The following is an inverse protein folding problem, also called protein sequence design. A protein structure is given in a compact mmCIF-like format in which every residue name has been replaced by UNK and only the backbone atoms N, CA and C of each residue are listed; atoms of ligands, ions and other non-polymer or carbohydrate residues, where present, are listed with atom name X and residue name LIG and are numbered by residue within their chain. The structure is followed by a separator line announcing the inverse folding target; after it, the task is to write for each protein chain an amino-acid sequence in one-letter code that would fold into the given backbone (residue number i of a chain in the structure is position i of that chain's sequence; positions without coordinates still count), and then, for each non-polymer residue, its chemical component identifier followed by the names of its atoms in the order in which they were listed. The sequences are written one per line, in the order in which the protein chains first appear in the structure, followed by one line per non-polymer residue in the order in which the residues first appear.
data_IF_500556319945
#
_entry.id   IF_500556319945
#
_cell.length_a   1.000
_cell.length_b   1.000
_cell.length_c   1.000
_cell.angle_alpha   90.00
_cell.angle_beta   90.00
_cell.angle_gamma   90.00
#
_symmetry.space_group_name_H-M   'P 1'
#
loop_
_entity.id
_entity.type
_entity.pdbx_description
1 polymer ?
#
# COMPACT_ATOMS: atom_id res chain seq x y z
N UNK A 1 10.32 -7.06 -14.63
CA UNK A 1 9.26 -7.29 -13.69
C UNK A 1 8.89 -8.09 -12.57
N UNK A 2 8.55 -7.07 -11.11
CA UNK A 2 8.96 -7.52 -10.05
C UNK A 2 7.58 -8.25 -9.74
N UNK A 3 7.99 -9.65 -9.42
CA UNK A 3 6.82 -10.30 -8.54
C UNK A 3 5.64 -9.60 -7.92
N UNK A 4 4.46 -9.74 -8.12
CA UNK A 4 3.13 -9.17 -7.46
C UNK A 4 2.95 -9.47 -6.27
N UNK A 5 3.57 -10.81 -5.80
CA UNK A 5 3.93 -11.00 -4.05
C UNK A 5 5.16 -10.21 -3.64
N UNK A 6 6.06 -10.28 -4.24
CA UNK A 6 6.90 -8.89 -3.83
C UNK A 6 6.44 -7.68 -2.96
N UNK A 7 5.91 -7.35 -4.38
CA UNK A 7 5.80 -5.78 -4.03
C UNK A 7 4.59 -5.68 -3.16
N UNK A 8 3.42 -6.77 -3.07
CA UNK A 8 2.37 -6.78 -2.11
C UNK A 8 3.36 -7.19 -0.23
N UNK A 9 4.64 -7.37 -0.35
CA UNK A 9 5.32 -7.66 0.92
C UNK A 9 6.20 -6.04 1.20
N UNK A 10 6.34 -5.25 -0.01
CA UNK A 10 6.72 -3.95 0.04
C UNK A 10 5.83 -3.12 0.30
N UNK A 11 5.10 -3.37 0.15
CA UNK A 11 3.73 -2.83 1.01
C UNK A 11 3.29 -2.71 2.50
N UNK A 12 3.67 -3.85 2.83
CA UNK A 12 3.45 -3.84 4.25
C UNK A 12 4.72 -3.44 4.63
N UNK A 13 5.65 -3.83 4.33
CA UNK A 13 6.58 -2.83 5.17
C UNK A 13 6.69 -1.59 5.41
N UNK A 14 5.80 -0.83 4.14
CA UNK A 14 5.94 0.58 4.25
C UNK A 14 4.42 0.78 4.98
N UNK A 15 3.82 0.22 5.60
CA UNK A 15 2.42 0.52 6.14
C UNK A 15 2.66 0.52 7.81
N UNK A 16 3.70 -0.21 7.85
CA UNK A 16 4.72 -0.48 9.33
C UNK A 16 5.71 -0.09 9.18
N UNK A 17 6.20 0.98 8.74
CA UNK A 17 7.19 2.14 8.12
C UNK A 17 6.33 3.67 8.80
N UNK A 18 4.96 4.13 7.91
CA UNK A 18 4.50 4.99 8.00
C UNK A 18 4.15 4.95 9.92
N UNK A 19 3.42 3.57 10.20
CA UNK A 19 3.90 4.06 12.14
C UNK A 19 4.73 4.94 12.99
N UNK A 20 5.50 4.47 12.56
CA UNK A 20 6.89 4.81 13.20
C UNK A 20 7.54 5.85 12.64
N UNK A 21 7.55 6.37 10.75
CA UNK A 21 7.45 7.56 10.46
C UNK A 21 7.12 9.14 11.25
N UNK A 22 8.15 10.08 11.50
CA UNK A 22 8.13 11.01 12.22
C UNK A 22 8.47 12.05 11.70
N UNK A 23 9.35 11.86 10.52
CA UNK A 23 10.49 13.32 10.32
C UNK A 23 9.44 13.13 9.18
N UNK A 24 9.25 14.68 8.43
CA UNK A 24 8.96 15.03 7.50
C UNK A 24 9.90 13.99 5.93
N UNK A 25 10.87 14.00 6.32
CA UNK A 25 11.64 12.93 4.82
C UNK A 25 11.33 11.76 4.91
N UNK A 26 10.88 11.19 6.25
CA UNK A 26 11.07 9.79 6.27
C UNK A 26 9.11 9.30 5.75
N UNK A 27 8.19 10.71 5.95
CA UNK A 27 6.70 10.49 5.60
C UNK A 27 7.07 10.55 4.22
N UNK A 28 7.86 11.64 3.64
CA UNK A 28 8.40 11.84 2.05
C UNK A 28 8.27 10.53 1.40
N UNK A 29 9.42 9.81 1.94
CA UNK A 29 9.94 8.71 1.53
C UNK A 29 8.90 7.48 1.14
N UNK A 30 8.24 7.10 2.26
CA UNK A 30 7.19 6.29 2.62
C UNK A 30 5.74 6.52 1.47
N UNK A 31 5.61 8.02 1.11
CA UNK A 31 4.65 8.04 -0.01
C UNK A 31 5.22 8.35 -1.24
N UNK A 32 6.77 8.61 -1.72
CA UNK A 32 6.90 8.22 -2.63
C UNK A 32 7.75 6.80 -3.79
N UNK A 33 7.72 6.03 -2.32
CA UNK A 33 7.97 4.70 -2.49
C UNK A 33 6.48 3.84 -2.53
N UNK A 34 5.55 3.95 -1.69
CA UNK A 34 4.49 3.57 -1.87
C UNK A 34 3.77 3.43 -3.34
N UNK A 35 3.96 5.00 -3.67
CA UNK A 35 3.72 5.39 -5.38
C UNK A 35 3.96 4.80 -6.05
N UNK A 36 5.42 4.24 -6.21
CA UNK A 36 6.35 3.68 -7.33
C UNK A 36 5.98 2.39 -6.96
N UNK A 37 5.88 1.74 -5.84
CA UNK A 37 5.46 0.56 -5.92
C UNK A 37 4.01 0.31 -6.72
N UNK A 38 2.94 0.93 -6.26
CA UNK A 38 1.66 0.86 -7.10
C UNK A 38 2.09 1.55 -8.76
N UNK A 39 2.93 2.16 -8.96
CA UNK A 39 3.10 2.04 -10.84
C UNK A 39 3.27 0.58 -11.11
N UNK A 40 3.98 0.17 -10.21
CA UNK A 40 5.08 -0.83 -11.03
C UNK A 40 3.92 -2.35 -11.15
N UNK A 41 2.99 -2.37 -9.98
CA UNK A 41 1.74 -3.03 -10.19
C UNK A 41 0.92 -3.07 -11.56
N UNK A 42 0.92 -1.82 -11.75
CA UNK A 42 -0.21 -1.28 -13.18
C UNK A 42 0.75 -1.66 -14.29
N UNK A 43 1.95 -1.78 -14.15
CA UNK A 43 2.69 -1.86 -14.93
C UNK A 43 2.36 -3.74 -15.23
N UNK A 44 2.34 -4.18 -14.65
CA UNK A 44 1.87 -5.79 -14.41
C UNK A 44 0.45 -6.29 -15.46
N UNK A 45 -0.40 -5.25 -16.20
CA UNK A 45 -1.86 -4.91 -16.64
C UNK A 45 -1.98 -6.45 -16.85
N UNK A 46 -1.93 -7.53 -16.92
CA UNK A 46 -2.38 -8.52 -17.34
C UNK A 46 -3.32 -9.55 -16.31
N UNK A 47 -2.85 -8.86 -14.89
CA UNK A 47 -3.31 -9.84 -14.13
C UNK A 47 -3.98 -9.29 -12.92
N UNK A 48 -4.33 -7.85 -13.25
CA UNK A 48 -5.46 -6.84 -11.96
C UNK A 48 -6.66 -6.97 -12.24
N UNK A 49 -7.30 -7.74 -11.89
CA UNK A 49 -8.65 -7.75 -11.78
C UNK A 49 -9.36 -6.43 -11.03
N UNK A 50 -10.41 -5.95 -10.95
CA UNK A 50 -11.22 -5.10 -10.70
C UNK A 50 -10.88 -5.05 -9.01
N UNK A 51 -10.93 -6.06 -8.48
CA UNK A 51 -10.89 -6.29 -6.95
C UNK A 51 -9.42 -6.41 -6.80
N UNK A 52 -8.69 -7.31 -7.32
CA UNK A 52 -7.25 -6.77 -6.83
C UNK A 52 -6.96 -5.11 -6.93
N UNK A 53 -7.10 -4.34 -8.13
CA UNK A 53 -6.88 -3.00 -8.32
C UNK A 53 -7.30 -2.53 -6.82
N UNK A 54 -8.47 -2.46 -6.50
CA UNK A 54 -9.32 -1.83 -5.23
C UNK A 54 -8.18 -2.03 -4.02
N UNK A 55 -7.89 -3.62 -3.80
CA UNK A 55 -7.12 -3.45 -3.05
C UNK A 55 -5.57 -2.96 -2.74
N UNK A 56 -5.29 -3.25 -3.82
CA UNK A 56 -4.12 -2.15 -4.46
C UNK A 56 -4.29 -0.88 -4.09
N UNK A 57 -4.87 -0.24 -4.53
CA UNK A 57 -5.35 1.32 -4.19
C UNK A 57 -5.63 2.09 -2.87
N UNK A 58 -6.75 1.11 -2.43
CA UNK A 58 -7.05 1.24 -1.14
C UNK A 58 -6.01 1.00 -0.05
N UNK A 59 -5.17 0.27 -0.56
CA UNK A 59 -4.11 -0.15 0.50
C UNK A 59 -2.79 1.31 0.61
N UNK A 60 -2.29 2.13 -0.97
CA UNK A 60 -2.02 2.88 -0.70
C UNK A 60 -2.45 3.93 -0.11
N UNK A 61 -3.86 4.25 -0.71
CA UNK A 61 -4.39 5.62 -0.10
C UNK A 61 -4.64 5.79 1.59
N UNK A 62 -4.33 4.62 2.08
CA UNK A 62 -4.00 4.13 3.86
C UNK A 62 -2.90 4.43 3.90
N UNK A 63 -1.78 4.12 3.45
CA UNK A 63 -0.31 4.21 3.80
C UNK A 63 -0.33 5.33 3.99
N UNK A 64 -0.55 6.13 2.43
CA UNK A 64 -0.22 7.78 2.15
C UNK A 64 -0.84 8.48 3.11
N UNK A 65 -2.04 8.57 3.87
CA UNK A 65 -2.51 9.22 4.73
C UNK A 65 -2.63 9.03 6.04
N UNK A 66 -1.89 8.13 6.32
CA UNK A 66 -1.09 7.88 7.63
C UNK A 66 -0.08 8.87 7.62
N UNK A 67 0.89 8.90 6.44
CA UNK A 67 2.13 10.12 6.73
C UNK A 67 1.65 11.41 6.55
N UNK A 68 0.13 11.75 6.28
CA UNK A 68 -0.39 12.71 5.91
C UNK A 68 0.01 13.64 4.45
N UNK A 69 -0.17 12.59 3.76
CA UNK A 69 -0.06 12.81 2.11
C UNK A 69 -1.07 12.24 1.51
N UNK A 70 -2.44 12.28 1.76
CA UNK A 70 -3.39 11.96 1.41
C UNK A 70 -4.56 11.67 2.80
N UNK A 71 -6.10 12.23 1.97
CA UNK A 71 -6.98 12.34 2.69
C UNK A 71 -7.09 11.39 3.88
N UNK A 72 -7.71 12.13 5.42
CA UNK A 72 -7.74 11.26 6.55
C UNK A 72 -8.76 10.84 6.61
N UNK A 73 -9.72 11.33 6.00
CA UNK A 73 -11.09 11.46 6.34
C UNK A 73 -11.39 11.26 7.97
N UNK A 74 -10.97 12.16 8.52
CA UNK A 74 -10.92 12.48 10.21
C UNK A 74 -10.80 11.42 11.09
N UNK A 75 -9.97 10.12 10.27
CA UNK A 75 -9.38 9.17 11.20
C UNK A 75 -7.47 9.41 11.41
N UNK A 76 -7.11 8.71 12.59
CA UNK A 76 -5.61 8.32 12.82
C UNK A 76 -4.84 7.63 12.17
N UNK A 77 -3.59 8.00 12.54
CA UNK A 77 -2.53 7.28 11.46
C UNK A 77 -2.93 5.66 12.24
N UNK A 78 -3.18 5.65 13.31
CA UNK A 78 -3.66 3.93 13.65
C UNK A 78 -4.29 3.19 13.07
N UNK A 79 -5.69 4.25 13.00
CA UNK A 79 -6.32 3.83 11.99
C UNK A 79 -5.77 3.60 10.78
N UNK A 80 -5.68 3.98 9.95
CA UNK A 80 -4.72 4.49 8.34
C UNK A 80 -3.89 3.15 8.52
N UNK A 81 -2.93 2.55 8.98
CA UNK A 81 -1.92 1.66 9.20
C UNK A 81 -2.95 0.73 9.16
N UNK A 82 -3.97 -0.18 10.30
CA UNK A 82 -4.25 -0.86 10.55
C UNK A 82 -5.18 -1.33 9.12
N UNK A 83 -5.85 -0.31 8.35
CA UNK A 83 -6.40 -0.78 7.37
C UNK A 83 -5.59 -1.09 5.96
N UNK A 84 -4.69 -0.02 6.25
CA UNK A 84 -3.69 -0.50 5.15
C UNK A 84 -3.31 -1.90 4.69
N UNK A 85 -3.19 -3.05 6.15
CA UNK A 85 -2.41 -3.97 6.52
C UNK A 85 -3.68 -5.29 6.26
N UNK A 86 -4.47 -4.73 6.36
CA UNK A 86 -6.07 -5.19 6.50
C UNK A 86 -6.52 -5.44 4.87
N UNK A 87 -6.08 -4.05 3.89
CA UNK A 87 -6.10 -4.26 2.35
C UNK A 87 -5.08 -5.50 1.95
N UNK A 88 -4.20 -5.32 2.61
CA UNK A 88 -2.41 -5.86 1.97
C UNK A 88 -2.71 -7.03 2.41
N UNK A 89 -3.29 -7.91 3.46
CA UNK A 89 -3.37 -9.05 3.71
C UNK A 89 -4.75 -9.72 2.68
N UNK A 90 -5.32 -9.15 2.15
CA UNK A 90 -6.77 -9.70 1.41
C UNK A 90 -6.00 -9.68 -0.23
N UNK A 91 -4.76 -8.52 -0.57
CA UNK A 91 -4.46 -8.89 -1.23
C UNK A 91 -3.46 -9.77 -1.71
N UNK A 92 -2.37 -10.53 -1.06
CA UNK A 92 -1.65 -11.62 -0.25
C UNK A 92 -2.51 -12.37 -1.16
N UNK A 93 -3.57 -12.61 -0.44
CA UNK A 93 -4.65 -13.87 -0.36
C UNK A 93 -5.29 -13.90 -1.46
N UNK A 94 -5.44 -13.11 -2.57
CA UNK A 94 -5.44 -12.80 -3.92
C UNK A 94 -4.66 -13.18 -4.72
N UNK A 95 -3.51 -12.75 -4.95
CA UNK A 95 -2.13 -13.09 -5.27
C UNK A 95 -1.99 -14.53 -5.59
N UNK A 96 -2.23 -15.03 -4.14
CA UNK A 96 -1.66 -16.86 -3.77
C UNK A 96 -2.55 -17.27 -4.44
N UNK A 97 -3.86 -17.29 -4.41
CA UNK A 97 -4.60 -17.81 -5.41
C UNK A 97 -4.79 -17.70 -6.49
N UNK A 98 -4.23 -16.90 -7.76
CA UNK A 98 -4.10 -17.21 -9.07
C UNK A 98 -2.96 -17.67 -9.19
N UNK A 99 -2.53 -18.71 -8.94
CA UNK A 99 -1.16 -19.19 -9.25
C UNK A 99 -1.83 -20.71 -9.39
#
# INVERSE_FOLDING_TARGET
MNDPMILAARLDDLAKLASTATTDFEKAAVYAATRSIVAQFEETEEQLDGYLLEKLTTSALHINAAVGYDIDNGHDRSHHVSAALGQISTLKSLLSKGE
#
